data_IF_390226823057
#
_entry.id   IF_390226823057
#
_cell.length_a   1.000
_cell.length_b   1.000
_cell.length_c   1.000
_cell.angle_alpha   90.00
_cell.angle_beta   90.00
_cell.angle_gamma   90.00
#
_symmetry.space_group_name_H-M   'P 1'
#
loop_
_entity.id
_entity.type
_entity.pdbx_description
1 polymer ?
#
# COMPACT_ATOMS: atom_id res chain seq x y z
N UNK A 1 49.73 -13.36 -12.77
CA UNK A 1 48.03 -13.58 -13.39
C UNK A 1 47.51 -14.25 -11.95
N UNK A 2 47.71 -15.36 -11.75
CA UNK A 2 46.66 -15.71 -10.82
C UNK A 2 46.36 -14.99 -9.11
N UNK A 3 47.24 -14.29 -9.04
CA UNK A 3 47.29 -13.29 -7.22
C UNK A 3 45.89 -12.12 -7.86
N UNK A 4 46.16 -12.10 -9.28
CA UNK A 4 45.51 -10.68 -9.91
C UNK A 4 43.86 -11.64 -9.91
N UNK A 5 43.96 -13.00 -10.00
CA UNK A 5 42.80 -13.41 -10.26
C UNK A 5 42.15 -13.53 -9.15
N UNK A 6 42.54 -14.02 -8.03
CA UNK A 6 41.95 -14.32 -6.91
C UNK A 6 41.49 -13.10 -6.32
N UNK A 7 42.30 -12.06 -6.51
CA UNK A 7 41.78 -10.48 -6.09
C UNK A 7 40.82 -9.80 -6.48
N UNK A 8 40.45 -9.94 -7.82
CA UNK A 8 39.49 -9.83 -8.89
C UNK A 8 38.07 -10.43 -8.30
N UNK A 9 38.59 -12.17 -8.12
CA UNK A 9 37.13 -13.34 -7.35
C UNK A 9 36.79 -12.43 -5.83
N UNK A 10 37.99 -12.11 -4.94
CA UNK A 10 37.48 -11.53 -3.94
C UNK A 10 36.56 -10.33 -3.80
N UNK A 11 36.89 -9.35 -4.75
CA UNK A 11 36.19 -8.09 -4.53
C UNK A 11 34.99 -8.28 -5.75
N UNK A 12 34.75 -9.05 -6.42
CA UNK A 12 33.35 -9.74 -7.25
C UNK A 12 32.77 -10.51 -6.31
N UNK A 13 32.93 -10.77 -5.08
CA UNK A 13 32.31 -11.68 -4.50
C UNK A 13 32.10 -10.80 -3.17
N UNK A 14 32.44 -9.81 -2.49
CA UNK A 14 32.04 -8.86 -1.53
C UNK A 14 31.56 -7.93 -2.61
N UNK A 15 31.56 -7.94 -3.70
CA UNK A 15 30.86 -6.64 -3.82
C UNK A 15 28.73 -7.25 -4.30
N UNK A 16 28.88 -8.63 -4.84
CA UNK A 16 27.75 -9.19 -4.84
C UNK A 16 27.71 -9.74 -3.61
N UNK A 17 28.01 -9.96 -2.53
CA UNK A 17 27.42 -9.98 -1.20
C UNK A 17 26.94 -8.85 -0.59
N UNK A 18 28.10 -7.64 -0.87
CA UNK A 18 27.30 -5.81 -0.45
C UNK A 18 26.32 -6.11 -1.18
N UNK A 19 26.00 -5.77 -2.74
CA UNK A 19 24.86 -5.67 -3.34
C UNK A 19 23.39 -6.30 -2.94
N UNK A 20 23.55 -7.98 -2.88
CA UNK A 20 22.60 -8.68 -2.28
C UNK A 20 22.21 -8.26 -1.06
N UNK A 21 22.83 -7.84 0.27
CA UNK A 21 22.68 -7.08 1.12
C UNK A 21 22.09 -5.80 1.48
N UNK A 22 22.56 -4.52 0.50
CA UNK A 22 21.97 -3.34 0.15
C UNK A 22 20.22 -3.80 0.36
N UNK A 23 19.85 -3.01 1.25
CA UNK A 23 18.29 -2.94 1.36
C UNK A 23 18.15 -1.92 -0.20
N UNK A 24 17.88 -3.21 -0.96
CA UNK A 24 17.03 -2.62 -2.02
C UNK A 24 16.10 -1.82 -1.78
N UNK A 25 15.29 -0.46 -1.17
CA UNK A 25 14.11 -0.25 -0.41
C UNK A 25 13.29 -0.22 -1.12
N UNK A 26 12.29 -1.73 -0.63
CA UNK A 26 11.09 -1.72 -1.49
C UNK A 26 9.66 -1.20 -1.11
N UNK A 27 10.60 0.01 -0.69
CA UNK A 27 9.42 1.20 -0.41
C UNK A 27 8.48 1.25 -1.22
N UNK A 28 7.35 0.33 -1.34
CA UNK A 28 6.08 0.41 -2.70
C UNK A 28 5.51 1.38 -1.93
N UNK A 29 5.32 2.80 -2.26
CA UNK A 29 4.24 4.24 -2.04
C UNK A 29 3.07 3.68 -2.36
N UNK A 30 2.15 3.10 -1.86
CA UNK A 30 0.64 3.23 -2.50
C UNK A 30 -0.71 3.83 -1.74
N UNK A 31 -0.87 4.63 -2.80
CA UNK A 31 -1.95 5.45 -2.63
C UNK A 31 -3.43 5.02 -2.71
N UNK A 32 -4.15 5.06 -1.82
CA UNK A 32 -5.66 3.99 -2.82
C UNK A 32 -6.96 5.44 -2.41
N UNK A 33 -7.32 6.11 -3.09
CA UNK A 33 -8.80 6.22 -3.47
C UNK A 33 -9.86 5.66 -3.52
N UNK A 34 -10.79 6.05 -2.69
CA UNK A 34 -12.19 5.21 -2.19
C UNK A 34 -13.29 6.32 -2.84
N UNK A 35 -14.09 5.91 -3.33
CA UNK A 35 -15.37 6.48 -3.34
C UNK A 35 -16.79 5.75 -3.00
N UNK A 36 -17.30 6.55 -2.44
CA UNK A 36 -18.71 5.99 -1.93
C UNK A 36 -19.02 6.57 -2.98
N UNK A 37 -20.42 5.74 -3.70
CA UNK A 37 -20.96 5.77 -5.12
C UNK A 37 -22.71 5.41 -4.25
N UNK A 38 -23.95 6.28 -4.88
CA UNK A 38 -25.19 5.90 -4.52
C UNK A 38 -25.61 5.80 -5.67
N UNK A 39 -26.24 4.54 -6.32
CA UNK A 39 -27.24 4.09 -7.34
C UNK A 39 -28.31 4.64 -7.53
N UNK A 40 -29.00 4.98 -6.32
CA UNK A 40 -29.92 5.38 -6.15
C UNK A 40 -30.52 6.53 -6.57
N UNK A 41 -31.78 6.49 -7.14
CA UNK A 41 -32.01 7.89 -8.05
C UNK A 41 -33.15 8.84 -6.86
N UNK A 42 -33.38 8.11 -5.77
CA UNK A 42 -34.16 8.77 -4.86
C UNK A 42 -33.78 8.92 -3.33
N UNK A 43 -33.18 8.44 -2.93
CA UNK A 43 -32.28 8.27 -1.53
C UNK A 43 -31.45 8.19 -1.29
N UNK A 44 -31.04 9.15 0.08
CA UNK A 44 -29.65 9.92 0.28
C UNK A 44 -29.64 7.99 1.12
N UNK A 45 -28.19 7.95 1.02
CA UNK A 45 -27.63 6.69 1.72
C UNK A 45 -26.58 7.26 3.19
N UNK A 46 -26.47 6.38 4.62
CA UNK A 46 -25.91 6.73 5.45
C UNK A 46 -24.78 5.49 5.93
N UNK A 47 -23.95 5.97 6.19
CA UNK A 47 -23.00 4.81 7.23
C UNK A 47 -23.03 5.44 8.40
N UNK A 48 -23.03 4.48 8.89
CA UNK A 48 -22.72 5.03 10.45
C UNK A 48 -21.00 4.34 10.72
N UNK A 49 -20.52 3.81 9.94
CA UNK A 49 -19.23 3.12 9.98
C UNK A 49 -18.61 2.11 8.91
N UNK A 50 -17.55 2.41 8.30
CA UNK A 50 -16.91 1.97 7.41
C UNK A 50 -15.49 1.20 8.11
N UNK A 51 -15.13 -0.03 8.02
CA UNK A 51 -14.07 -0.53 7.74
C UNK A 51 -13.47 -1.36 6.40
N UNK A 52 -12.15 -0.78 5.69
CA UNK A 52 -11.75 -2.13 5.27
C UNK A 52 -10.32 -2.25 5.58
N UNK A 53 -9.91 -3.38 4.89
CA UNK A 53 -8.76 -3.69 5.18
C UNK A 53 -8.07 -3.67 3.94
N UNK A 54 -6.74 -3.33 3.86
CA UNK A 54 -5.76 -3.21 3.11
C UNK A 54 -4.71 -4.33 3.50
N UNK A 55 -4.94 -5.38 2.44
CA UNK A 55 -4.10 -6.76 2.92
C UNK A 55 -2.87 -6.88 1.83
N UNK A 56 -2.07 -7.85 2.48
CA UNK A 56 -1.06 -8.33 0.43
C UNK A 56 -0.74 -9.47 1.10
N UNK A 57 -0.76 -10.56 0.07
CA UNK A 57 -0.27 -11.86 0.70
C UNK A 57 -0.75 -12.56 2.28
N UNK A 58 -1.96 -12.04 2.30
CA UNK A 58 -2.80 -12.77 3.33
C UNK A 58 -2.85 -11.69 4.45
N UNK A 59 -1.51 -10.93 4.58
CA UNK A 59 -1.12 -9.97 5.85
C UNK A 59 -1.84 -8.74 5.62
N UNK A 60 -2.98 -8.06 6.82
CA UNK A 60 -3.10 -7.03 6.72
C UNK A 60 -2.11 -6.02 7.18
N UNK A 61 -2.10 -4.96 6.51
CA UNK A 61 -1.09 -3.32 5.86
C UNK A 61 -1.96 -2.86 6.94
N UNK A 62 -3.11 -2.61 6.66
CA UNK A 62 -3.46 -1.59 7.02
C UNK A 62 -5.26 -1.43 7.37
N UNK A 63 -5.76 -1.24 8.10
CA UNK A 63 -7.20 -0.74 8.52
C UNK A 63 -7.36 0.58 8.42
N UNK A 64 -8.12 1.15 7.18
CA UNK A 64 -9.34 2.26 6.53
C UNK A 64 -10.18 2.15 7.72
N UNK A 65 -10.17 3.47 8.43
CA UNK A 65 -11.75 3.40 9.32
C UNK A 65 -12.21 5.11 8.89
N UNK A 66 -13.27 4.86 7.99
CA UNK A 66 -13.85 6.25 7.79
C UNK A 66 -15.40 6.58 8.99
N UNK A 67 -15.08 7.95 9.50
CA UNK A 67 -16.53 8.57 10.35
C UNK A 67 -17.56 8.56 9.40
N UNK A 68 -18.74 8.76 10.20
CA UNK A 68 -19.76 8.81 9.26
C UNK A 68 -20.29 9.93 8.81
N UNK A 69 -20.60 9.22 7.44
CA UNK A 69 -20.53 9.87 6.01
C UNK A 69 -22.14 9.72 5.47
N UNK A 70 -22.60 10.73 4.71
CA UNK A 70 -23.85 10.32 3.76
C UNK A 70 -23.30 10.26 2.20
N UNK A 71 -23.90 9.99 1.25
CA UNK A 71 -23.91 9.66 -0.28
C UNK A 71 -25.34 10.03 -0.48
N UNK A 72 -25.43 11.28 -1.00
CA UNK A 72 -26.84 11.93 -1.73
C UNK A 72 -27.55 10.89 -2.79
N UNK A 73 -28.83 10.63 -3.06
CA UNK A 73 -29.14 10.54 -4.32
C UNK A 73 -28.25 10.99 -5.37
N UNK A 74 -28.06 10.05 -6.40
CA UNK A 74 -27.29 9.42 -7.38
C UNK A 74 -25.48 10.43 -7.35
N UNK A 75 -25.54 10.32 -5.98
CA UNK A 75 -24.20 10.76 -5.56
C UNK A 75 -22.76 10.14 -5.32
N UNK A 76 -21.57 10.78 -5.37
CA UNK A 76 -20.36 10.77 -5.46
C UNK A 76 -19.61 11.26 -4.36
N UNK A 77 -18.70 10.59 -3.03
CA UNK A 77 -18.54 10.59 -2.10
C UNK A 77 -17.13 10.52 -2.17
N UNK A 78 -15.82 11.24 -2.25
CA UNK A 78 -14.55 10.99 -1.67
C UNK A 78 -14.68 10.70 -0.40
N UNK A 79 -14.30 9.00 0.03
CA UNK A 79 -14.29 8.72 0.96
C UNK A 79 -12.68 9.29 1.60
N UNK A 80 -13.16 10.31 2.98
CA UNK A 80 -12.24 10.09 3.85
C UNK A 80 -11.79 9.26 5.09
N UNK A 81 -10.76 8.80 5.04
CA UNK A 81 -10.85 7.84 5.88
C UNK A 81 -9.51 8.06 6.96
N UNK A 82 -9.06 7.34 7.57
CA UNK A 82 -7.82 6.74 8.65
C UNK A 82 -7.53 5.86 8.03
N UNK A 83 -6.15 5.80 7.92
CA UNK A 83 -4.97 4.51 7.97
C UNK A 83 -4.70 4.03 8.78
N UNK A 84 -4.79 3.11 9.51
CA UNK A 84 -4.00 2.57 10.81
C UNK A 84 -3.30 1.13 10.55
N UNK A 85 -1.54 1.19 10.70
CA UNK A 85 -1.47 -0.09 10.11
C UNK A 85 -1.07 -0.73 11.69
#
# INVERSE_FOLDING_TARGET
>A
MVLAVMVLLGVVAVLVVVVLLQPRTPYVAVTVRVEARNGNAHSTVYFSRLECRLAFAGATLAVLRAYPFRVPARGVLPLAYVARA
#
